data_IF_665307518748
#
_entry.id   IF_665307518748
#
_cell.length_a   1.000
_cell.length_b   1.000
_cell.length_c   1.000
_cell.angle_alpha   90.00
_cell.angle_beta   90.00
_cell.angle_gamma   90.00
#
_symmetry.space_group_name_H-M   'P 1'
#
loop_
_entity.id
_entity.type
_entity.pdbx_description
1 polymer ?
#
# COMPACT_ATOMS: atom_id res chain seq x y z
N UNK A 1 -0.36 -2.62 0.58
CA UNK A 1 0.77 -2.21 1.23
C UNK A 1 0.80 -1.95 1.91
N UNK A 2 -0.21 -0.59 2.61
CA UNK A 2 -0.10 -0.01 3.86
C UNK A 2 -0.74 -1.02 5.05
N UNK A 3 -1.18 -2.33 4.84
CA UNK A 3 -1.17 -2.68 5.76
C UNK A 3 -0.22 -4.16 6.04
N UNK A 4 0.59 -4.14 4.95
CA UNK A 4 2.40 -4.87 5.17
C UNK A 4 2.86 -4.09 5.59
N UNK A 5 3.13 -2.59 5.55
CA UNK A 5 3.61 -1.79 6.08
C UNK A 5 3.61 -1.31 7.43
N UNK A 6 2.40 -1.41 7.94
CA UNK A 6 1.46 -1.41 9.59
C UNK A 6 2.01 -2.86 10.21
N UNK A 7 2.08 -4.04 9.84
CA UNK A 7 3.02 -4.89 9.98
C UNK A 7 4.30 -5.19 10.73
N UNK A 8 4.98 -4.60 9.56
CA UNK A 8 6.27 -4.42 9.63
C UNK A 8 6.75 -4.00 10.56
N UNK A 9 6.29 -2.41 10.84
CA UNK A 9 6.18 -1.43 11.34
C UNK A 9 6.04 -2.06 13.40
N UNK A 10 4.64 -2.78 13.02
CA UNK A 10 4.40 -3.16 14.21
C UNK A 10 5.48 -4.65 14.83
N UNK A 11 6.12 -4.79 14.19
CA UNK A 11 7.35 -5.86 14.79
C UNK A 11 8.59 -5.06 14.56
N UNK A 12 8.70 -3.68 14.43
CA UNK A 12 9.86 -2.74 14.76
C UNK A 12 9.37 -2.08 16.22
N UNK A 13 8.54 -1.83 16.50
CA UNK A 13 7.25 -1.22 17.58
C UNK A 13 7.81 -2.35 19.05
N UNK A 14 7.99 -3.91 18.54
CA UNK A 14 8.00 -4.84 19.49
C UNK A 14 9.79 -5.25 19.62
N UNK A 15 10.57 -4.53 19.03
CA UNK A 15 12.09 -4.90 18.20
C UNK A 15 12.30 -6.24 18.35
N UNK A 16 11.56 -6.63 17.61
CA UNK A 16 11.82 -7.93 16.61
C UNK A 16 12.67 -8.05 15.33
N UNK A 17 12.45 -6.48 14.79
CA UNK A 17 13.23 -6.05 13.61
C UNK A 17 14.06 -4.54 13.93
N UNK A 18 14.58 -4.56 13.38
CA UNK A 18 15.79 -3.02 13.10
C UNK A 18 15.00 -2.29 11.71
N UNK A 19 14.50 -1.06 11.79
CA UNK A 19 13.97 -0.54 10.35
C UNK A 19 15.07 -0.04 9.78
N UNK A 20 16.34 0.25 10.33
CA UNK A 20 17.34 0.46 9.74
C UNK A 20 18.45 -0.57 9.50
N UNK A 21 18.07 -2.11 10.10
CA UNK A 21 19.45 -2.97 9.90
C UNK A 21 19.17 -4.02 8.47
N UNK A 22 20.52 -4.13 7.87
CA UNK A 22 20.01 -4.71 6.90
C UNK A 22 19.25 -6.17 6.78
N UNK A 23 18.30 -6.31 5.76
CA UNK A 23 17.62 -7.90 6.08
C UNK A 23 19.06 -8.81 5.53
N UNK A 24 18.28 -9.67 6.28
CA UNK A 24 19.51 -10.82 6.18
C UNK A 24 20.09 -11.27 4.88
N UNK A 25 20.93 -11.08 4.47
CA UNK A 25 21.78 -11.31 2.99
C UNK A 25 21.41 -10.78 2.12
N UNK A 26 20.82 -9.39 2.81
CA UNK A 26 20.75 -8.37 1.54
C UNK A 26 21.65 -6.95 1.70
N UNK A 27 21.36 -6.10 0.48
CA UNK A 27 22.50 -4.89 0.64
C UNK A 27 21.19 -3.79 0.96
N UNK A 28 19.94 -4.07 1.18
CA UNK A 28 19.07 -2.74 1.46
C UNK A 28 18.24 -3.49 3.23
N UNK A 29 17.58 -2.23 3.78
CA UNK A 29 17.20 -2.26 5.16
C UNK A 29 15.73 -2.67 5.08
N UNK A 30 14.55 -2.54 6.07
CA UNK A 30 13.29 -2.00 5.86
C UNK A 30 12.54 -1.22 5.11
N UNK A 31 13.53 0.01 6.48
CA UNK A 31 13.05 1.48 5.51
C UNK A 31 13.22 1.49 4.11
N UNK A 32 14.12 1.00 3.66
CA UNK A 32 14.25 1.40 1.86
C UNK A 32 13.37 0.46 1.14
N UNK A 33 12.97 -0.85 1.58
CA UNK A 33 11.56 -1.55 1.55
C UNK A 33 10.67 -0.69 1.26
N UNK A 34 10.43 -0.67 2.29
CA UNK A 34 8.87 0.23 2.51
C UNK A 34 8.65 1.48 1.36
N UNK A 35 9.99 2.36 1.38
CA UNK A 35 10.44 3.77 0.48
C UNK A 35 10.36 3.32 -0.98
N UNK A 36 10.34 1.99 -0.87
CA UNK A 36 10.60 1.63 -2.95
C UNK A 36 11.86 2.39 -3.17
N UNK A 37 12.67 2.57 -2.05
CA UNK A 37 14.40 2.66 -2.21
C UNK A 37 15.66 1.91 -2.37
N UNK A 38 15.57 0.19 -2.28
CA UNK A 38 16.09 -0.74 -1.94
C UNK A 38 16.82 -0.98 -3.37
N UNK A 39 16.05 -0.48 -4.44
CA UNK A 39 16.72 -0.80 -6.24
C UNK A 39 16.10 -1.70 -6.54
N UNK A 40 15.22 -2.16 -6.35
CA UNK A 40 14.35 -3.72 -6.67
C UNK A 40 13.52 -3.02 -8.19
N UNK A 41 13.92 -3.84 -9.23
CA UNK A 41 12.69 -4.63 -10.24
C UNK A 41 11.45 -4.47 -9.82
N UNK A 42 10.41 -4.38 -10.83
CA UNK A 42 9.05 -4.66 -10.90
C UNK A 42 8.53 -5.62 -11.59
N UNK A 43 7.93 -6.43 -11.01
CA UNK A 43 7.13 -7.68 -12.35
C UNK A 43 5.95 -7.27 -13.25
N UNK A 44 5.60 -5.76 -12.04
CA UNK A 44 4.45 -4.83 -13.27
C UNK A 44 4.86 -4.26 -14.65
N UNK A 45 6.61 -4.36 -14.59
CA UNK A 45 6.97 -4.01 -16.09
C UNK A 45 7.13 -4.71 -16.74
N UNK A 46 6.93 -6.36 -16.67
CA UNK A 46 7.40 -6.92 -18.01
C UNK A 46 6.33 -7.41 -18.51
N UNK A 47 6.23 -7.27 -20.03
CA UNK A 47 4.78 -7.16 -20.82
C UNK A 47 4.43 -8.92 -21.16
N UNK A 48 5.69 -9.52 -20.56
CA UNK A 48 4.80 -10.99 -20.51
C UNK A 48 3.96 -11.26 -18.97
N UNK A 49 4.51 -10.38 -18.27
CA UNK A 49 2.97 -10.68 -16.70
C UNK A 49 1.76 -9.33 -17.31
N UNK A 50 1.53 -8.62 -17.85
CA UNK A 50 0.36 -7.92 -18.72
C UNK A 50 -0.25 -9.05 -19.60
N UNK A 51 0.56 -9.74 -20.28
CA UNK A 51 -0.07 -10.57 -21.27
C UNK A 51 -0.66 -11.60 -20.49
N UNK A 52 -0.15 -12.69 -19.72
CA UNK A 52 -0.54 -13.36 -18.99
C UNK A 52 -1.73 -13.72 -18.49
N UNK A 53 -1.88 -12.16 -17.61
CA UNK A 53 -2.80 -11.38 -16.44
C UNK A 53 -3.79 -11.11 -17.90
N UNK A 54 -3.89 -10.84 -19.11
CA UNK A 54 -4.88 -10.23 -19.79
C UNK A 54 -5.75 -11.83 -20.16
N UNK A 55 -4.75 -12.78 -20.40
CA UNK A 55 -4.66 -13.90 -20.63
C UNK A 55 -5.46 -14.80 -19.61
N UNK A 56 -5.95 -14.64 -18.91
CA UNK A 56 -5.98 -15.07 -17.38
C UNK A 56 -5.58 -16.24 -17.27
N UNK A 57 -4.06 -16.46 -17.40
CA UNK A 57 -3.11 -17.40 -16.99
C UNK A 57 -3.33 -17.00 -15.24
N UNK A 58 -2.73 -18.60 -15.07
CA UNK A 58 -2.43 -18.64 -13.94
C UNK A 58 -1.17 -17.86 -13.21
N UNK A 59 -0.88 -17.56 -11.76
CA UNK A 59 0.45 -17.10 -11.05
C UNK A 59 1.51 -17.73 -11.68
N UNK A 60 2.57 -17.32 -11.66
CA UNK A 60 3.78 -18.15 -12.22
C UNK A 60 4.15 -17.86 -10.28
N UNK A 61 4.93 -18.67 -10.15
CA UNK A 61 5.60 -19.09 -8.88
C UNK A 61 6.32 -17.86 -8.24
N UNK A 62 6.73 -17.92 -7.43
CA UNK A 62 7.47 -16.55 -6.87
C UNK A 62 8.93 -16.87 -7.56
N UNK A 63 9.46 -18.10 -7.65
CA UNK A 63 11.10 -18.16 -8.03
C UNK A 63 10.76 -17.98 -9.47
N UNK A 64 9.68 -18.00 -10.65
CA UNK A 64 9.72 -17.69 -11.52
C UNK A 64 9.59 -16.58 -11.56
N UNK A 65 8.77 -15.99 -11.12
CA UNK A 65 8.65 -14.00 -11.12
C UNK A 65 10.23 -14.13 -10.94
N UNK A 66 11.16 -13.94 -9.42
CA UNK A 66 11.95 -13.42 -9.78
C UNK A 66 13.24 -13.74 -10.89
N UNK A 67 13.16 -15.07 -11.52
CA UNK A 67 13.87 -15.17 -12.34
C UNK A 67 13.96 -14.65 -13.66
N UNK A 68 11.72 -14.21 -13.75
CA UNK A 68 12.05 -13.16 -14.68
C UNK A 68 12.53 -11.41 -14.90
N UNK A 69 12.60 -11.24 -13.88
CA UNK A 69 13.17 -9.95 -13.61
C UNK A 69 14.71 -10.27 -12.99
N UNK A 70 15.58 -11.31 -13.56
CA UNK A 70 16.90 -11.23 -13.85
C UNK A 70 17.55 -11.40 -12.41
N UNK A 71 16.98 -12.54 -10.95
CA UNK A 71 17.36 -12.44 -9.72
C UNK A 71 17.25 -10.91 -9.08
N UNK A 72 17.80 -11.44 -7.75
CA UNK A 72 18.02 -10.38 -7.38
C UNK A 72 19.04 -8.96 -7.53
N UNK A 73 19.59 -9.10 -8.71
CA UNK A 73 20.07 -7.88 -9.34
C UNK A 73 19.61 -6.32 -8.97
N UNK A 74 19.80 -5.43 -8.24
CA UNK A 74 19.78 -4.18 -8.15
C UNK A 74 19.59 -3.39 -9.51
N UNK A 75 18.57 -2.13 -9.47
CA UNK A 75 19.19 -1.39 -10.50
C UNK A 75 19.46 -0.06 -10.41
N UNK A 76 20.05 -0.12 -8.79
CA UNK A 76 20.73 1.18 -8.36
C UNK A 76 21.13 0.51 -7.32
N UNK A 77 22.13 0.95 -6.66
CA UNK A 77 22.36 1.17 -5.10
C UNK A 77 21.29 1.75 -3.66
N UNK A 78 21.22 0.66 -2.86
CA UNK A 78 20.09 1.07 -2.41
C UNK A 78 20.16 2.62 -1.85
N UNK A 79 19.17 3.31 -1.40
CA UNK A 79 19.04 4.60 -1.01
C UNK A 79 19.13 5.24 -1.91
N UNK A 80 20.11 5.61 -3.22
CA UNK A 80 20.72 5.98 -3.98
C UNK A 80 19.27 6.48 -4.96
N UNK A 81 18.65 6.61 -5.27
CA UNK A 81 16.98 6.72 -5.78
C UNK A 81 15.75 6.12 -5.42
N UNK A 82 14.70 5.84 -6.20
CA UNK A 82 13.13 5.60 -5.68
C UNK A 82 12.33 5.23 -6.90
N UNK A 83 12.31 3.98 -7.01
CA UNK A 83 11.55 3.39 -7.63
C UNK A 83 10.43 2.15 -7.63
N UNK A 84 8.85 2.73 -7.79
CA UNK A 84 8.16 1.56 -7.29
C UNK A 84 8.95 0.04 -7.60
N UNK A 85 8.23 -0.84 -6.45
CA UNK A 85 8.53 -2.12 -6.76
C UNK A 85 7.05 -2.95 -5.81
N UNK A 86 6.82 -3.56 -6.75
CA UNK A 86 6.03 -4.65 -5.88
C UNK A 86 6.85 -6.05 -5.41
N UNK A 87 7.91 -5.86 -5.72
CA UNK A 87 8.90 -7.28 -5.39
C UNK A 87 9.49 -6.72 -3.86
N UNK A 88 9.81 -5.43 -3.79
CA UNK A 88 9.64 -5.13 -2.53
C UNK A 88 8.66 -5.28 -1.03
N UNK A 89 7.69 -5.18 -1.43
CA UNK A 89 6.40 -5.71 -0.82
C UNK A 89 6.55 -6.90 -1.13
N UNK A 90 6.87 -7.66 -1.77
CA UNK A 90 6.75 -9.51 -1.59
C UNK A 90 7.99 -9.73 -0.57
N UNK A 91 9.08 -9.13 -0.58
CA UNK A 91 9.81 -9.40 0.27
C UNK A 91 9.92 -9.08 1.79
N UNK A 92 9.12 -7.69 1.90
CA UNK A 92 8.62 -7.62 3.48
C UNK A 92 7.53 -8.83 3.93
N UNK A 93 6.67 -9.11 2.84
CA UNK A 93 5.38 -9.95 3.18
C UNK A 93 6.90 -11.97 3.74
N UNK A 94 7.78 -11.40 3.41
CA UNK A 94 8.47 -12.75 3.31
C UNK A 94 9.33 -12.73 5.11
N UNK A 95 9.59 -11.52 4.80
CA UNK A 95 10.39 -10.84 6.14
C UNK A 95 9.19 -11.24 7.63
N UNK A 96 8.17 -10.73 7.00
CA UNK A 96 6.59 -10.77 8.02
C UNK A 96 6.98 -12.80 8.73
N UNK A 97 6.68 -13.04 8.05
CA UNK A 97 6.39 -14.61 7.62
C UNK A 97 7.60 -15.25 8.38
N UNK A 98 8.68 -14.97 8.06
CA UNK A 98 9.94 -15.42 8.96
C UNK A 98 9.91 -14.64 10.31
N UNK A 99 9.46 -13.51 10.92
CA UNK A 99 9.92 -13.59 11.69
C UNK A 99 8.61 -14.15 12.81
N UNK A 100 7.80 -13.57 12.38
CA UNK A 100 6.41 -14.28 13.63
C UNK A 100 5.91 -15.60 13.61
N UNK A 101 7.01 -16.42 12.64
CA UNK A 101 6.61 -18.13 12.27
C UNK A 101 5.14 -18.20 11.75
N UNK A 102 4.29 -17.41 11.16
CA UNK A 102 3.49 -17.60 10.56
C UNK A 102 2.67 -17.35 9.42
N UNK A 103 1.72 -17.71 8.76
CA UNK A 103 1.75 -17.04 7.64
C UNK A 103 0.90 -15.90 7.00
N UNK A 104 1.21 -15.38 6.04
CA UNK A 104 1.44 -13.69 6.15
C UNK A 104 0.17 -13.07 6.32
N UNK A 105 -0.96 -14.11 5.91
CA UNK A 105 -2.67 -13.53 6.30
C UNK A 105 -2.96 -13.57 7.89
N UNK A 106 -1.89 -14.76 8.29
CA UNK A 106 -2.39 -14.38 9.75
C UNK A 106 -1.40 -13.41 10.94
N UNK A 107 -0.22 -13.32 10.24
CA UNK A 107 0.56 -12.18 10.63
C UNK A 107 -0.29 -11.18 10.81
N UNK A 108 -0.47 -10.53 9.32
CA UNK A 108 -1.19 -9.37 8.98
C UNK A 108 -2.74 -8.72 9.75
N UNK A 109 -3.63 -10.01 10.15
CA UNK A 109 -4.86 -9.89 10.86
C UNK A 109 -4.27 -9.96 12.21
N UNK A 110 -3.45 -10.74 12.93
CA UNK A 110 -2.99 -10.47 14.26
C UNK A 110 -2.37 -9.26 14.66
N UNK A 111 -1.49 -8.65 13.84
CA UNK A 111 -1.06 -7.57 14.07
C UNK A 111 -1.02 -6.44 13.51
N UNK A 112 -2.46 -6.44 12.36
CA UNK A 112 -2.86 -4.90 12.14
C UNK A 112 -3.95 -4.75 11.95
N UNK A 113 -4.70 -5.90 11.51
CA UNK A 113 -6.41 -6.02 11.11
C UNK A 113 -7.04 -5.94 12.79
N UNK A 114 -6.57 -7.01 13.58
CA UNK A 114 -7.85 -7.13 14.60
C UNK A 114 -7.64 -5.93 15.39
N UNK A 115 -5.96 -5.71 15.88
CA UNK A 115 -6.01 -4.65 17.05
C UNK A 115 -6.29 -3.10 16.35
N UNK A 116 -6.90 -3.17 14.90
CA UNK A 116 -7.68 -1.66 14.70
C UNK A 116 -9.16 -2.05 14.02
N UNK A 117 -9.48 -2.96 15.08
CA UNK A 117 -10.89 -3.68 14.73
C UNK A 117 -11.52 -3.71 13.61
N UNK A 118 -10.72 -4.24 12.40
CA UNK A 118 -11.01 -5.05 11.32
C UNK A 118 -11.65 -6.32 11.49
N UNK A 119 -12.52 -6.68 11.20
CA UNK A 119 -13.32 -8.23 10.95
C UNK A 119 -13.42 -8.98 9.84
N UNK A 120 -13.70 -7.67 9.01
CA UNK A 120 -14.36 -8.21 7.48
C UNK A 120 -13.43 -8.02 6.45
N UNK A 121 -12.02 -8.12 7.03
CA UNK A 121 -11.23 -8.05 5.85
C UNK A 121 -10.21 -9.25 5.83
N UNK A 122 -10.09 -9.92 4.69
CA UNK A 122 -9.27 -11.03 4.81
C UNK A 122 -8.63 -10.75 3.01
N UNK A 123 -7.53 -11.90 3.13
CA UNK A 123 -6.99 -12.08 1.59
C UNK A 123 -7.89 -12.55 1.06
N UNK A 124 -7.60 -12.95 -0.37
CA UNK A 124 -8.03 -13.16 -1.44
C UNK A 124 -7.11 -14.28 -1.72
N UNK A 125 -7.02 -16.04 -1.83
CA UNK A 125 -6.27 -16.50 -2.09
C UNK A 125 -6.37 -17.61 -3.32
N UNK A 126 -7.96 -17.02 -3.94
CA UNK A 126 -8.32 -18.06 -5.41
C UNK A 126 -9.48 -17.16 -5.93
N UNK A 127 -9.25 -17.41 -6.99
CA UNK A 127 -10.46 -16.53 -8.12
C UNK A 127 -12.21 -16.72 -7.24
N UNK A 128 -11.90 -17.85 -6.73
CA UNK A 128 -13.75 -18.06 -6.31
C UNK A 128 -13.71 -16.83 -4.88
N UNK A 129 -12.78 -16.31 -4.07
CA UNK A 129 -12.67 -15.67 -3.45
C UNK A 129 -13.20 -13.83 -3.81
N UNK A 130 -13.02 -14.44 -5.25
CA UNK A 130 -12.82 -12.94 -6.07
C UNK A 130 -14.47 -12.56 -6.89
N UNK A 131 -15.22 -13.56 -6.50
CA UNK A 131 -16.58 -14.34 -7.26
C UNK A 131 -17.60 -12.89 -6.74
N UNK A 132 -17.63 -12.36 -5.72
CA UNK A 132 -18.50 -12.02 -4.49
C UNK A 132 -18.02 -10.11 -4.21
N UNK A 133 -16.95 -10.03 -5.41
CA UNK A 133 -16.30 -8.79 -5.37
C UNK A 133 -16.50 -7.43 -5.64
N UNK A 134 -16.46 -6.50 -6.23
CA UNK A 134 -17.10 -5.60 -7.20
C UNK A 134 -15.79 -5.27 -7.98
N UNK A 135 -15.15 -5.96 -8.63
CA UNK A 135 -13.66 -5.83 -9.29
C UNK A 135 -14.23 -5.58 -10.97
N UNK A 136 -14.91 -5.43 -11.17
CA UNK A 136 -15.41 -5.33 -12.79
C UNK A 136 -15.12 -7.06 -13.46
N UNK A 137 -14.46 -6.88 -14.67
CA UNK A 137 -14.05 -8.00 -15.30
C UNK A 137 -13.01 -8.87 -14.74
N UNK A 138 -12.74 -8.51 -13.62
CA UNK A 138 -11.53 -9.74 -12.88
C UNK A 138 -12.02 -10.77 -11.74
N UNK A 139 -13.20 -11.29 -12.04
CA UNK A 139 -13.82 -12.64 -11.46
C UNK A 139 -13.15 -14.13 -12.28
N UNK A 140 -12.24 -13.87 -13.30
CA UNK A 140 -11.08 -14.33 -13.99
C UNK A 140 -9.47 -14.07 -13.39
N UNK A 141 -9.50 -13.05 -12.57
CA UNK A 141 -8.31 -12.81 -12.22
C UNK A 141 -7.50 -13.99 -10.98
N UNK A 142 -6.23 -14.08 -11.33
CA UNK A 142 -5.81 -15.01 -10.16
C UNK A 142 -5.02 -13.94 -9.40
N UNK A 143 -5.72 -14.07 -7.82
CA UNK A 143 -5.38 -12.79 -7.11
C UNK A 143 -3.79 -13.33 -6.37
N UNK A 144 -3.01 -14.90 -6.68
CA UNK A 144 -1.69 -15.10 -6.41
C UNK A 144 -0.89 -14.28 -7.65
N UNK A 145 -1.01 -13.34 -8.16
CA UNK A 145 -0.74 -12.64 -9.32
C UNK A 145 0.15 -11.58 -8.22
N UNK A 146 -0.82 -11.10 -6.95
CA UNK A 146 -0.41 -9.87 -6.00
C UNK A 146 0.45 -10.62 -5.05
N UNK A 147 2.16 -10.78 -5.44
CA UNK A 147 2.95 -11.65 -4.55
C UNK A 147 2.65 -11.18 -2.97
N UNK A 148 2.68 -9.91 -2.89
CA UNK A 148 2.44 -9.53 -1.70
C UNK A 148 1.16 -9.40 -0.93
N UNK A 149 0.36 -10.49 -1.32
CA UNK A 149 -0.95 -10.90 -0.81
C UNK A 149 -1.92 -9.08 -1.66
N UNK A 150 -3.52 -9.84 -1.48
CA UNK A 150 -4.51 -9.14 -2.41
C UNK A 150 -5.45 -8.94 -1.16
N UNK A 151 -5.73 -8.21 -0.26
CA UNK A 151 -6.93 -7.66 0.35
C UNK A 151 -8.00 -7.55 -0.16
N UNK A 152 -9.22 -8.08 0.33
CA UNK A 152 -10.42 -8.00 0.02
C UNK A 152 -11.27 -7.64 1.45
N UNK A 153 -12.30 -6.66 0.94
CA UNK A 153 -13.60 -6.08 2.46
C UNK A 153 -14.05 -5.45 1.76
N UNK A 154 -15.28 -4.79 2.90
CA UNK A 154 -15.71 -3.61 2.38
C UNK A 154 -15.21 -1.81 2.60
N UNK A 155 -15.64 -1.41 1.58
CA UNK A 155 -14.54 -0.38 1.18
C UNK A 155 -14.50 0.64 2.56
N UNK A 156 -15.70 0.70 3.14
CA UNK A 156 -15.57 1.30 4.74
C UNK A 156 -14.61 0.80 5.45
N UNK A 157 -14.28 -0.40 5.33
CA UNK A 157 -13.09 -1.08 6.09
C UNK A 157 -11.88 -0.99 5.93
N UNK A 158 -11.38 -0.37 4.72
CA UNK A 158 -10.44 0.45 3.91
C UNK A 158 -9.85 1.94 4.69
N UNK A 159 -10.90 2.55 4.51
CA UNK A 159 -11.24 4.34 5.29
C UNK A 159 -10.74 3.89 6.58
N UNK A 160 -11.82 2.84 7.34
CA UNK A 160 -11.60 2.83 8.35
C UNK A 160 -10.04 2.35 9.08
N UNK A 161 -9.23 1.37 8.69
CA UNK A 161 -8.11 1.06 8.70
C UNK A 161 -7.53 1.54 8.91
N UNK A 162 -7.37 3.10 7.91
CA UNK A 162 -6.10 4.08 7.38
C UNK A 162 -6.43 5.01 8.60
N UNK A 163 -7.55 5.46 8.95
CA UNK A 163 -8.30 6.66 9.48
C UNK A 163 -7.29 5.96 10.83
N UNK A 164 -7.55 4.84 11.85
CA UNK A 164 -7.42 4.35 12.62
C UNK A 164 -5.75 4.20 13.31
N UNK A 165 -5.21 4.10 11.67
CA UNK A 165 -3.80 3.63 11.59
C UNK A 165 -3.20 5.22 11.90
N UNK A 166 -3.27 6.02 10.94
CA UNK A 166 -2.89 7.19 11.11
C UNK A 166 -2.80 8.06 12.78
N UNK A 167 -4.74 8.10 13.14
CA UNK A 167 -4.24 8.50 14.51
C UNK A 167 -3.86 7.55 15.57
N UNK A 168 -3.27 6.96 15.07
CA UNK A 168 -2.37 6.32 16.10
C UNK A 168 -2.62 5.02 16.67
N UNK A 169 -3.58 4.80 16.52
CA UNK A 169 -4.25 2.95 17.35
C UNK A 169 -3.25 2.07 17.24
N UNK A 170 -2.22 2.08 16.34
CA UNK A 170 -1.56 0.55 15.85
C UNK A 170 -0.02 1.27 16.66
N UNK A 171 0.33 1.95 16.02
CA UNK A 171 2.00 2.43 16.41
C UNK A 171 2.42 3.72 17.14
N UNK A 172 3.56 3.69 18.22
CA UNK A 172 3.83 5.24 18.63
C UNK A 172 3.97 6.29 17.97
N UNK A 173 4.02 7.38 18.69
CA UNK A 173 3.90 8.92 18.03
C UNK A 173 5.05 8.88 16.96
N UNK A 174 6.36 8.36 17.52
CA UNK A 174 7.51 8.52 16.82
C UNK A 174 7.55 7.29 15.69
N UNK A 175 7.11 6.19 15.86
CA UNK A 175 7.22 5.27 14.41
C UNK A 175 5.98 5.55 13.78
N UNK A 176 4.79 6.65 13.85
CA UNK A 176 3.76 6.80 13.11
C UNK A 176 4.38 8.35 12.07
N UNK A 177 5.15 9.18 13.09
CA UNK A 177 5.64 10.02 13.06
C UNK A 177 7.24 9.53 11.18
N UNK A 178 7.71 8.62 11.70
CA UNK A 178 8.65 8.38 10.32
C UNK A 178 7.53 7.23 9.32
N UNK A 179 6.48 6.98 9.85
CA UNK A 179 5.60 6.27 8.75
C UNK A 179 5.34 7.39 7.81
N UNK A 180 4.81 8.27 8.14
CA UNK A 180 4.36 10.00 7.39
C UNK A 180 5.54 10.64 6.99
N UNK A 181 6.93 10.35 7.33
CA UNK A 181 7.74 11.18 7.24
C UNK A 181 8.19 11.00 4.83
N UNK A 182 7.35 11.39 4.80
CA UNK A 182 8.08 11.34 3.00
C UNK A 182 8.98 11.77 3.06
N UNK A 183 9.61 11.29 1.69
CA UNK A 183 10.28 11.68 0.10
C UNK A 183 9.89 12.29 -0.58
N UNK A 184 10.05 13.47 -0.88
CA UNK A 184 9.16 14.37 -2.30
C UNK A 184 9.99 13.30 -3.37
N UNK A 185 8.61 13.25 -4.05
CA UNK A 185 9.12 12.41 -5.81
C UNK A 185 9.55 13.25 -6.80
N UNK A 186 9.02 14.97 -6.55
CA UNK A 186 9.12 15.53 -7.51
C UNK A 186 8.01 17.05 -7.73
N UNK A 187 7.58 17.59 -8.90
CA UNK A 187 6.39 18.36 -8.78
C UNK A 187 5.08 17.73 -9.18
N UNK A 188 3.81 18.28 -9.94
CA UNK A 188 3.03 17.94 -9.61
C UNK A 188 2.75 16.67 -10.64
N UNK A 189 1.67 15.64 -10.49
CA UNK A 189 1.66 14.54 -11.49
C UNK A 189 0.35 15.38 -12.38
N UNK A 190 0.35 14.81 -13.54
CA UNK A 190 -0.76 14.91 -14.44
C UNK A 190 -1.65 14.30 -14.31
N UNK A 191 -3.16 15.25 -14.18
CA UNK A 191 -4.27 14.11 -14.43
C UNK A 191 -4.21 13.59 -13.01
N UNK A 192 -3.70 13.88 -11.57
CA UNK A 192 -4.16 13.84 -10.22
C UNK A 192 -3.46 15.01 -9.59
N UNK A 193 -4.18 15.05 -8.36
CA UNK A 193 -4.19 16.20 -7.32
C UNK A 193 -3.19 16.70 -6.67
N UNK A 194 -1.96 15.62 -6.82
CA UNK A 194 -0.77 15.94 -6.29
C UNK A 194 -0.13 17.33 -7.01
N UNK A 195 0.46 18.28 -5.61
CA UNK A 195 0.75 19.57 -6.49
C UNK A 195 2.53 18.81 -6.13
N UNK A 196 2.99 18.28 -4.59
CA UNK A 196 4.39 17.70 -4.44
C UNK A 196 3.55 16.38 -3.48
N UNK A 197 3.95 15.42 -4.73
CA UNK A 197 3.37 13.56 -4.51
C UNK A 197 4.85 13.16 -3.52
N UNK A 198 4.69 12.21 -2.72
CA UNK A 198 5.90 12.02 -1.81
C UNK A 198 5.48 10.39 -1.42
N UNK A 199 6.44 9.95 -0.92
CA UNK A 199 6.13 8.33 -0.50
C UNK A 199 6.96 8.21 1.08
N UNK A 200 6.34 8.09 2.11
CA UNK A 200 7.14 7.56 3.53
C UNK A 200 7.04 5.98 3.45
N UNK A 201 6.70 5.52 4.80
CA UNK A 201 6.81 4.09 4.92
C UNK A 201 5.74 2.96 4.50
N UNK A 202 5.32 3.08 2.87
CA UNK A 202 3.97 2.58 2.67
C UNK A 202 3.24 3.14 2.56
N UNK A 203 3.14 4.50 2.64
CA UNK A 203 2.25 5.30 2.41
C UNK A 203 2.45 6.09 1.08
N UNK A 204 1.69 7.02 0.13
CA UNK A 204 1.63 7.91 -0.66
C UNK A 204 1.87 9.46 0.69
N UNK A 205 2.00 10.57 0.84
CA UNK A 205 2.10 11.30 1.40
C UNK A 205 2.12 12.61 0.66
N UNK A 206 2.11 14.20 0.50
CA UNK A 206 2.45 15.07 0.22
C UNK A 206 1.70 16.28 0.04
N UNK A 207 1.35 17.26 -0.66
CA UNK A 207 0.66 18.34 -0.57
C UNK A 207 -0.31 18.26 -2.09
N UNK A 208 -1.85 18.80 -1.74
CA UNK A 208 -2.31 18.84 -2.74
C UNK A 208 -3.15 20.68 -2.82
N UNK A 209 -4.18 20.93 -3.99
CA UNK A 209 -4.42 22.55 -3.54
C UNK A 209 -5.29 22.75 -2.35
N UNK A 210 -5.14 24.18 -1.69
CA UNK A 210 -4.98 24.70 -0.77
C UNK A 210 -4.39 24.48 0.65
N UNK A 211 -2.98 23.78 0.29
CA UNK A 211 -2.22 24.07 1.35
C UNK A 211 -2.21 22.63 2.17
N UNK A 212 -3.22 21.53 2.01
CA UNK A 212 -3.74 20.46 2.49
C UNK A 212 -2.44 19.56 2.02
N UNK A 213 -2.18 18.56 2.83
CA UNK A 213 -1.49 17.30 3.38
C UNK A 213 -2.48 16.32 3.21
N UNK A 214 -2.64 15.42 2.29
CA UNK A 214 -2.69 14.46 1.86
C UNK A 214 -2.31 12.74 1.81
N UNK A 215 -2.49 11.89 3.17
CA UNK A 215 -1.65 10.77 3.45
C UNK A 215 -2.90 9.47 3.33
N UNK A 216 -2.12 8.38 2.76
CA UNK A 216 -2.84 7.41 2.45
C UNK A 216 -2.42 6.24 1.10
N UNK A 217 -3.27 5.79 -0.01
CA UNK A 217 -2.50 5.19 -0.99
C UNK A 217 -3.31 4.89 -2.19
N UNK A 218 -3.20 4.66 -3.69
CA UNK A 218 -4.18 4.28 -4.44
C UNK A 218 -3.32 3.06 -4.61
N UNK A 219 -4.52 2.24 -5.07
CA UNK A 219 -3.85 1.12 -5.93
C UNK A 219 -4.98 0.47 -6.80
N UNK A 220 -4.28 0.12 -7.91
CA UNK A 220 -4.79 0.09 -8.91
C UNK A 220 -4.52 -2.09 -9.83
N UNK A 221 -5.22 -2.24 -9.91
CA UNK A 221 -5.74 -3.45 -10.68
C UNK A 221 -6.18 -4.22 -11.77
N UNK A 222 -5.92 -4.88 -12.85
CA UNK A 222 -6.71 -5.27 -13.81
C UNK A 222 -8.79 -4.81 -13.58
N UNK A 223 -9.03 -3.75 -14.16
CA UNK A 223 -10.15 -3.42 -14.34
C UNK A 223 -10.71 -2.76 -13.13
N UNK A 224 -9.92 -2.41 -12.22
CA UNK A 224 -10.32 -1.62 -11.04
C UNK A 224 -9.21 -0.79 -10.37
N UNK A 225 -9.53 0.20 -9.79
CA UNK A 225 -8.71 1.29 -8.83
C UNK A 225 -9.72 1.73 -7.66
N UNK A 226 -8.56 1.55 -6.71
CA UNK A 226 -9.06 2.54 -5.30
C UNK A 226 -8.04 3.16 -4.86
N UNK A 227 -8.33 4.12 -3.92
CA UNK A 227 -7.89 5.34 -3.82
C UNK A 227 -8.47 5.15 -1.91
N UNK A 228 -7.81 5.66 -1.08
CA UNK A 228 -7.72 5.16 0.52
C UNK A 228 -6.80 6.49 0.82
N UNK A 229 -7.64 7.83 1.53
CA UNK A 229 -6.88 9.03 1.37
C UNK A 229 -7.17 9.76 3.00
N UNK A 230 -6.54 10.13 3.89
CA UNK A 230 -6.69 11.18 5.17
C UNK A 230 -5.99 12.45 4.85
N UNK A 231 -6.89 13.65 5.42
CA UNK A 231 -6.41 15.11 5.41
C UNK A 231 -6.89 15.42 6.78
N UNK A 232 -5.71 16.07 7.42
CA UNK A 232 -6.00 16.72 8.70
C UNK A 232 -6.07 18.44 8.30
N UNK A 233 -6.54 19.02 9.21
CA UNK A 233 -6.73 20.68 9.17
C UNK A 233 -6.73 20.85 10.60
N UNK A 234 -5.63 21.16 11.45
CA UNK A 234 -5.64 21.76 12.58
C UNK A 234 -6.21 20.10 13.60
N UNK A 235 -7.06 20.55 14.42
CA UNK A 235 -7.85 19.33 14.95
C UNK A 235 -8.72 18.65 14.43
N UNK A 236 -9.63 18.75 13.26
CA UNK A 236 -9.72 18.50 12.51
C UNK A 236 -9.18 17.00 11.38
N UNK A 237 -9.86 16.10 10.97
CA UNK A 237 -9.83 15.20 10.12
C UNK A 237 -10.12 14.47 9.55
N UNK A 238 -10.39 13.75 8.54
CA UNK A 238 -11.33 13.63 7.19
C UNK A 238 -10.57 12.17 7.14
N UNK A 239 -11.50 10.70 6.77
CA UNK A 239 -11.06 9.87 5.98
C UNK A 239 -11.86 9.60 5.41
N UNK A 240 -11.50 9.23 3.54
CA UNK A 240 -12.65 8.85 2.77
C UNK A 240 -11.52 7.22 1.77
N UNK A 241 -12.50 6.77 1.58
CA UNK A 241 -11.65 5.61 0.15
C UNK A 241 -13.23 5.64 -0.43
N UNK A 242 -12.90 5.67 -2.13
CA UNK A 242 -13.10 5.81 -3.11
C UNK A 242 -12.86 4.24 -3.58
N UNK A 243 -13.94 3.64 -4.47
CA UNK A 243 -13.95 2.59 -5.58
C UNK A 243 -14.15 2.46 -6.31
N UNK A 244 -13.28 2.34 -7.98
CA UNK A 244 -14.16 2.39 -9.23
C UNK A 244 -13.67 1.17 -10.14
N UNK A 245 -14.86 1.18 -11.05
CA UNK A 245 -14.44 -0.30 -12.17
C UNK A 245 -13.65 0.57 -13.14
N UNK A 246 -12.55 0.77 -13.45
CA UNK A 246 -11.49 0.90 -14.36
C UNK A 246 -10.17 1.02 -13.99
N UNK A 247 -9.33 1.99 -14.64
CA UNK A 247 -7.99 2.41 -14.41
C UNK A 247 -7.79 3.54 -14.04
N UNK A 248 -7.91 4.79 -13.88
CA UNK A 248 -7.67 6.09 -13.56
C UNK A 248 -7.55 6.24 -12.14
N UNK A 249 -6.08 6.58 -11.90
CA UNK A 249 -5.99 6.91 -10.35
C UNK A 249 -6.32 8.11 -10.66
N UNK A 250 -6.41 9.07 -11.34
CA UNK A 250 -6.37 10.39 -10.91
C UNK A 250 -7.78 10.88 -10.61
N UNK A 251 -8.50 10.33 -11.58
CA UNK A 251 -10.21 10.04 -11.45
C UNK A 251 -10.68 10.29 -9.77
N UNK A 252 -10.23 8.43 -9.41
CA UNK A 252 -10.95 8.52 -7.92
C UNK A 252 -10.53 9.23 -6.75
N UNK A 253 -8.92 9.88 -6.75
CA UNK A 253 -8.43 10.19 -6.24
C UNK A 253 -8.56 11.54 -5.97
N UNK A 254 -9.08 12.72 -7.07
CA UNK A 254 -9.98 13.54 -7.42
C UNK A 254 -11.49 13.60 -6.44
N UNK A 255 -12.03 12.47 -7.05
CA UNK A 255 -13.49 11.92 -6.10
C UNK A 255 -12.88 12.11 -4.59
N UNK A 256 -12.18 11.30 -4.31
CA UNK A 256 -11.68 11.19 -2.99
C UNK A 256 -11.30 12.44 -2.03
N UNK A 257 -10.24 13.07 -2.82
CA UNK A 257 -10.33 14.40 -2.01
C UNK A 257 -11.25 15.45 -2.16
N UNK A 258 -12.26 15.66 -3.26
CA UNK A 258 -13.24 15.76 -2.93
C UNK A 258 -14.32 16.11 -1.62
N UNK A 259 -14.79 14.98 -1.97
CA UNK A 259 -15.22 14.56 -0.32
C UNK A 259 -14.36 14.73 0.73
N UNK A 260 -13.33 14.44 0.92
CA UNK A 260 -12.80 14.95 2.61
C UNK A 260 -12.93 16.54 2.99
N UNK A 261 -12.67 17.22 1.45
CA UNK A 261 -12.91 18.61 1.33
C UNK A 261 -14.31 18.89 2.16
N UNK A 262 -15.58 18.36 1.64
CA UNK A 262 -16.26 18.35 1.64
C UNK A 262 -17.28 18.22 3.52
N UNK A 263 -16.27 17.05 3.59
CA UNK A 263 -16.40 16.50 5.52
C UNK A 263 -15.84 17.58 5.93
N UNK A 264 -14.35 18.34 6.22
CA UNK A 264 -13.69 18.87 6.66
C UNK A 264 -14.82 20.61 6.61
N UNK A 265 -14.85 20.91 5.73
CA UNK A 265 -15.70 22.44 5.76
C UNK A 265 -17.46 21.93 6.62
N UNK A 266 -17.90 20.63 6.67
CA UNK A 266 -19.38 20.59 7.20
C UNK A 266 -18.73 20.17 8.72
N UNK A 267 -17.93 19.86 9.16
CA UNK A 267 -17.02 19.68 10.34
C UNK A 267 -16.77 21.15 10.75
N UNK A 268 -16.56 22.41 10.20
CA UNK A 268 -16.28 23.49 10.69
C UNK A 268 -17.41 24.58 11.10
N UNK A 269 -18.48 24.13 10.54
CA UNK A 269 -19.91 25.28 10.22
C UNK A 269 -20.17 24.28 11.97
N UNK A 270 -19.96 23.03 12.29
CA UNK A 270 -21.05 22.67 13.44
C UNK A 270 -20.10 22.88 14.57
N UNK A 271 -18.90 23.33 14.65
CA UNK A 271 -17.40 23.63 15.93
C UNK A 271 -17.99 24.89 16.19
#
# INVERSE_FOLDING_TARGET
KTALAATALSLVRDGLVGLDDPIRDQLFTLRQLLRHEAGLADYGELADYHAAVANHEAAWSADEMMQRLGGARLRYSPGTGWRYSNVGYFLIGRLIERVTDLALEEAVSRRALTPLGLSRVRFAKTRADLQNSHLGNTSNYDPAWVYHGLLIGPISQAALFLDRLLAGHLLPPGLLQEMQTAKTLGGPIPGRPWITPGYGLGVMQGSIEGGFTLCGHTGCGPGSVIAVYRICDGNASACCAGFETGASEGAIEALVVQKLMQTLQLGAEDA
#
